data_IF_573652463569
#
_entry.id   IF_573652463569
#
_cell.length_a   1.000
_cell.length_b   1.000
_cell.length_c   1.000
_cell.angle_alpha   90.00
_cell.angle_beta   90.00
_cell.angle_gamma   90.00
#
_symmetry.space_group_name_H-M   'P 1'
#
loop_
_entity.id
_entity.type
_entity.pdbx_description
1 polymer ?
#
# COMPACT_ATOMS: atom_id res chain seq x y z
N UNK A 1 -30.98 9.25 52.97
CA UNK A 1 -31.18 8.15 51.96
C UNK A 1 -30.46 8.37 50.83
N UNK A 2 -29.56 7.82 49.98
CA UNK A 2 -29.07 8.95 49.02
C UNK A 2 -30.23 8.29 47.33
N UNK A 3 -30.02 9.27 46.56
CA UNK A 3 -30.52 9.18 45.07
C UNK A 3 -29.47 8.84 44.63
N UNK A 4 -29.23 7.51 44.24
CA UNK A 4 -28.49 7.43 43.41
C UNK A 4 -28.76 7.05 41.95
N UNK A 5 -28.14 8.40 41.12
CA UNK A 5 -28.60 9.00 40.02
C UNK A 5 -27.95 7.66 39.05
N UNK A 6 -28.71 7.43 38.32
CA UNK A 6 -28.51 6.19 37.61
C UNK A 6 -27.89 6.51 36.21
N UNK A 7 -26.53 6.39 36.18
CA UNK A 7 -25.75 6.48 34.69
C UNK A 7 -25.91 5.72 33.77
N UNK A 8 -26.14 5.46 33.00
CA UNK A 8 -26.41 4.97 31.57
C UNK A 8 -25.03 4.16 31.27
N UNK A 9 -24.54 2.97 31.33
CA UNK A 9 -23.26 2.42 30.98
C UNK A 9 -23.24 3.10 29.21
N UNK A 10 -22.20 3.57 29.44
CA UNK A 10 -21.68 4.42 27.63
C UNK A 10 -21.27 3.33 26.57
N UNK A 11 -22.37 2.90 25.98
CA UNK A 11 -21.92 1.63 24.87
C UNK A 11 -20.84 2.38 23.73
N UNK A 12 -20.13 1.65 24.63
CA UNK A 12 -17.99 1.56 23.64
C UNK A 12 -18.63 0.57 22.45
N UNK A 13 -18.40 0.80 21.61
CA UNK A 13 -18.69 0.77 19.69
C UNK A 13 -17.49 0.54 19.38
N UNK A 14 -17.10 -0.77 19.13
CA UNK A 14 -15.96 -0.93 18.17
C UNK A 14 -16.06 -0.73 17.30
N UNK A 15 -15.91 0.32 16.19
CA UNK A 15 -16.25 0.75 14.93
C UNK A 15 -14.56 0.40 13.95
N UNK A 16 -13.52 -0.40 14.51
CA UNK A 16 -12.49 -1.28 13.64
C UNK A 16 -13.09 -2.28 12.78
N UNK A 17 -13.95 -2.98 13.71
CA UNK A 17 -14.54 -4.62 12.94
C UNK A 17 -15.73 -3.75 11.93
N UNK A 18 -16.09 -2.72 12.01
CA UNK A 18 -16.97 -2.29 10.61
C UNK A 18 -16.58 -1.92 9.65
N UNK A 19 -15.40 -0.91 9.75
CA UNK A 19 -14.26 -0.52 8.99
C UNK A 19 -13.43 -2.21 7.51
N UNK A 20 -13.55 -2.59 8.81
CA UNK A 20 -12.62 -3.60 8.39
C UNK A 20 -13.36 -4.93 7.56
N UNK A 21 -14.83 -4.95 7.60
CA UNK A 21 -15.67 -6.18 6.67
C UNK A 21 -15.38 -5.73 5.30
N UNK A 22 -15.23 -6.83 4.68
CA UNK A 22 -14.83 -6.90 3.11
C UNK A 22 -16.56 -6.32 2.73
N UNK A 23 -16.14 -5.40 1.57
CA UNK A 23 -17.73 -5.55 0.64
C UNK A 23 -18.03 -6.90 0.23
N UNK A 24 -19.24 -7.69 0.72
CA UNK A 24 -19.73 -8.86 -0.05
C UNK A 24 -20.94 -8.24 -0.75
N UNK A 25 -21.26 -9.35 -2.22
CA UNK A 25 -21.90 -9.38 -2.83
C UNK A 25 -22.58 -10.74 -2.46
N UNK A 26 -24.22 -10.32 -2.07
CA UNK A 26 -24.96 -11.25 -1.74
C UNK A 26 -26.04 -11.71 -2.87
N UNK A 27 -26.48 -10.98 -3.88
CA UNK A 27 -27.18 -10.87 -4.81
C UNK A 27 -26.96 -10.48 -5.66
N UNK A 28 -26.82 -11.39 -7.20
CA UNK A 28 -26.28 -11.28 -8.37
C UNK A 28 -27.28 -10.87 -9.36
N UNK A 29 -28.95 -10.92 -8.49
CA UNK A 29 -30.16 -10.93 -9.42
C UNK A 29 -31.30 -10.59 -8.60
N UNK A 30 -31.90 -9.83 -9.14
CA UNK A 30 -33.52 -9.81 -8.45
C UNK A 30 -33.90 -10.86 -7.69
N UNK A 31 -33.49 -12.23 -8.36
CA UNK A 31 -34.18 -13.32 -7.69
C UNK A 31 -33.12 -14.15 -7.58
N UNK A 32 -32.16 -14.02 -7.33
CA UNK A 32 -30.74 -14.87 -7.32
C UNK A 32 -30.46 -14.52 -5.78
N UNK A 33 -30.10 -14.90 -4.75
CA UNK A 33 -29.69 -14.72 -3.68
C UNK A 33 -28.70 -15.13 -3.00
N UNK A 34 -27.57 -15.48 -2.68
CA UNK A 34 -26.28 -16.34 -2.54
C UNK A 34 -26.18 -16.18 -0.81
N UNK A 35 -26.26 -17.43 0.09
CA UNK A 35 -26.26 -17.69 0.61
C UNK A 35 -24.86 -17.39 1.90
N UNK A 36 -23.88 -17.99 1.37
CA UNK A 36 -22.54 -17.88 1.21
C UNK A 36 -22.04 -16.24 0.25
N UNK A 37 -22.15 -15.14 0.99
CA UNK A 37 -21.41 -13.89 0.14
C UNK A 37 -20.47 -14.29 -0.46
N UNK A 38 -19.78 -13.79 -1.49
CA UNK A 38 -18.65 -13.54 -2.20
C UNK A 38 -17.94 -11.65 -2.10
N UNK A 39 -16.51 -11.97 -1.00
CA UNK A 39 -15.81 -10.63 -1.13
C UNK A 39 -15.89 -9.81 -2.61
N UNK A 40 -16.02 -8.62 -3.02
CA UNK A 40 -15.77 -8.19 -3.87
C UNK A 40 -14.48 -8.30 -4.39
N UNK A 41 -13.52 -8.18 -3.48
CA UNK A 41 -11.90 -8.65 -3.80
C UNK A 41 -11.75 -9.62 -4.30
N UNK A 42 -12.43 -10.67 -3.88
CA UNK A 42 -11.94 -12.15 -4.21
C UNK A 42 -12.10 -12.46 -5.75
N UNK A 43 -13.66 -12.02 -6.26
CA UNK A 43 -13.98 -11.78 -7.69
C UNK A 43 -13.45 -10.98 -8.30
N UNK A 44 -12.72 -9.72 -8.26
CA UNK A 44 -11.82 -8.96 -9.07
C UNK A 44 -10.75 -9.97 -9.07
N UNK A 45 -9.62 -10.63 -7.61
CA UNK A 45 -8.44 -10.92 -7.96
C UNK A 45 -8.68 -12.24 -8.93
N UNK A 46 -9.67 -13.13 -8.91
CA UNK A 46 -9.79 -14.56 -9.72
C UNK A 46 -9.94 -13.77 -11.07
N UNK A 47 -10.96 -13.04 -11.41
CA UNK A 47 -11.23 -12.27 -12.58
C UNK A 47 -9.83 -12.36 -13.60
N UNK A 48 -9.11 -11.34 -12.58
CA UNK A 48 -7.55 -10.99 -12.87
C UNK A 48 -6.77 -12.11 -13.46
N UNK A 49 -6.55 -13.25 -12.43
CA UNK A 49 -5.79 -14.41 -12.66
C UNK A 49 -6.40 -15.27 -13.58
N UNK A 50 -7.62 -15.53 -13.92
CA UNK A 50 -7.91 -15.90 -14.56
C UNK A 50 -8.00 -15.33 -16.47
N UNK A 51 -8.07 -14.32 -16.49
CA UNK A 51 -7.63 -13.61 -17.71
C UNK A 51 -6.02 -13.18 -17.91
N UNK A 52 -5.05 -13.81 -16.86
CA UNK A 52 -3.97 -14.23 -17.47
C UNK A 52 -3.28 -15.37 -17.51
N UNK A 53 -4.22 -15.97 -17.12
CA UNK A 53 -4.40 -17.65 -16.91
C UNK A 53 -4.88 -18.31 -18.69
N UNK A 54 -5.84 -17.61 -19.28
CA UNK A 54 -6.64 -17.11 -20.83
C UNK A 54 -5.19 -16.72 -21.85
N UNK A 55 -4.81 -15.59 -21.09
CA UNK A 55 -3.50 -14.96 -22.45
C UNK A 55 -2.47 -15.95 -22.09
N UNK A 56 -2.15 -16.79 -21.43
CA UNK A 56 -1.48 -17.65 -21.28
C UNK A 56 -1.75 -19.82 -21.69
N UNK A 57 -2.97 -19.90 -22.14
CA UNK A 57 -3.70 -20.86 -21.97
C UNK A 57 -3.23 -22.15 -22.79
N UNK A 58 -2.11 -22.02 -23.92
CA UNK A 58 -1.48 -23.28 -24.15
C UNK A 58 -0.58 -23.78 -23.53
N UNK A 59 0.08 -22.70 -22.41
CA UNK A 59 0.56 -23.71 -21.13
C UNK A 59 -0.14 -24.55 -20.62
N UNK A 60 -1.19 -23.72 -19.92
CA UNK A 60 -2.33 -24.62 -18.80
C UNK A 60 -3.34 -25.87 -19.57
N UNK A 61 -3.06 -25.64 -21.21
CA UNK A 61 -3.87 -26.68 -22.16
C UNK A 61 -2.94 -27.71 -22.30
N UNK A 62 -1.49 -27.91 -22.28
CA UNK A 62 -0.28 -28.64 -22.39
C UNK A 62 -0.26 -29.28 -20.90
N UNK A 63 -0.56 -28.76 -20.14
CA UNK A 63 -0.16 -29.15 -18.77
C UNK A 63 -1.81 -30.09 -18.52
N UNK A 64 -2.76 -29.71 -18.98
CA UNK A 64 -4.36 -30.11 -18.90
C UNK A 64 -4.44 -32.09 -19.61
N UNK A 65 -3.68 -31.74 -20.72
CA UNK A 65 -3.77 -33.27 -21.51
C UNK A 65 -3.70 -34.47 -21.06
N UNK A 66 -2.86 -34.30 -20.01
CA UNK A 66 -2.69 -35.61 -19.21
C UNK A 66 -3.46 -36.50 -18.43
N UNK A 67 -4.63 -35.62 -18.54
CA UNK A 67 -6.05 -36.31 -17.72
C UNK A 67 -7.66 -35.51 -18.11
N UNK A 68 -8.21 -36.22 -18.95
CA UNK A 68 -9.78 -35.90 -19.43
C UNK A 68 -10.00 -34.79 -18.15
N UNK A 69 -10.90 -33.72 -18.49
CA UNK A 69 -11.20 -32.48 -17.81
C UNK A 69 -9.85 -31.99 -16.57
N UNK A 70 -8.95 -32.09 -16.89
CA UNK A 70 -8.00 -31.65 -15.41
C UNK A 70 -7.81 -30.09 -16.60
N UNK A 71 -8.04 -29.71 -17.31
CA UNK A 71 -7.82 -28.54 -17.86
C UNK A 71 -9.36 -27.47 -17.15
N UNK A 72 -10.43 -27.86 -16.49
CA UNK A 72 -10.98 -27.03 -16.23
C UNK A 72 -11.14 -27.32 -14.80
N UNK A 73 -10.42 -28.16 -14.36
CA UNK A 73 -10.35 -28.33 -13.08
C UNK A 73 -8.96 -27.25 -12.47
N UNK A 74 -8.43 -26.97 -13.48
CA UNK A 74 -6.64 -25.85 -13.56
C UNK A 74 -7.50 -24.37 -13.74
N UNK A 75 -7.96 -24.40 -14.58
CA UNK A 75 -9.12 -23.15 -15.10
C UNK A 75 -9.83 -22.66 -13.68
N UNK A 76 -10.44 -23.07 -13.08
CA UNK A 76 -11.44 -23.23 -11.87
C UNK A 76 -10.23 -23.03 -10.60
N UNK A 77 -9.50 -24.00 -10.38
CA UNK A 77 -9.36 -24.15 -8.83
C UNK A 77 -7.91 -23.37 -8.81
N UNK A 78 -6.99 -22.59 -9.80
CA UNK A 78 -5.79 -22.29 -9.36
C UNK A 78 -6.41 -20.60 -9.72
N UNK A 79 -7.39 -20.12 -10.08
CA UNK A 79 -7.98 -18.78 -9.80
C UNK A 79 -8.89 -18.38 -8.35
N UNK A 80 -9.36 -19.90 -8.10
CA UNK A 80 -9.96 -19.80 -6.77
C UNK A 80 -8.92 -19.78 -5.73
N UNK A 81 -7.65 -20.65 -5.63
CA UNK A 81 -6.62 -21.32 -4.93
C UNK A 81 -5.69 -19.92 -4.30
N UNK A 82 -5.68 -19.28 -5.62
CA UNK A 82 -4.77 -18.22 -5.55
C UNK A 82 -5.69 -16.80 -4.87
N UNK A 83 -6.51 -16.43 -5.34
CA UNK A 83 -7.63 -15.61 -4.89
C UNK A 83 -7.57 -15.74 -3.12
N UNK A 84 -8.38 -16.74 -2.95
CA UNK A 84 -8.14 -17.05 -1.08
C UNK A 84 -7.23 -16.63 -0.54
N UNK A 85 -5.92 -17.23 -1.22
CA UNK A 85 -4.53 -16.81 -0.64
C UNK A 85 -4.03 -15.51 -0.49
N UNK A 86 -4.78 -14.91 -1.86
CA UNK A 86 -4.25 -13.67 -1.80
C UNK A 86 -5.06 -12.45 -0.42
N UNK A 87 -6.04 -13.06 -0.63
CA UNK A 87 -7.44 -12.38 0.26
C UNK A 87 -6.78 -12.52 2.09
N UNK A 88 -5.94 -13.83 2.33
CA UNK A 88 -5.48 -13.65 3.68
C UNK A 88 -4.14 -13.27 3.77
N UNK A 89 -3.91 -12.65 3.11
CA UNK A 89 -2.36 -11.70 3.17
C UNK A 89 -2.66 -10.23 3.40
N UNK A 90 -2.45 -9.90 5.14
CA UNK A 90 -2.65 -8.44 5.13
C UNK A 90 -1.30 -7.98 5.54
N UNK A 91 -0.44 -7.69 4.61
CA UNK A 91 0.11 -6.85 4.96
C UNK A 91 0.63 -5.44 5.11
N UNK A 92 1.32 -5.38 6.82
CA UNK A 92 1.36 -4.82 7.25
C UNK A 92 0.00 -4.22 8.33
N UNK A 93 -0.89 -5.26 7.97
CA UNK A 93 -2.75 -4.89 8.77
C UNK A 93 -3.14 -4.35 7.82
N UNK A 94 -2.84 -3.83 6.58
CA UNK A 94 -3.74 -3.18 5.61
C UNK A 94 -4.56 -4.31 4.67
N UNK A 95 -5.63 -3.64 4.11
CA UNK A 95 -6.45 -4.50 3.03
C UNK A 95 -5.43 -4.57 2.06
N UNK A 96 -5.12 -5.61 1.16
CA UNK A 96 -4.42 -5.60 -0.24
C UNK A 96 -4.41 -4.63 -1.14
N UNK A 97 -5.45 -4.30 -1.42
CA UNK A 97 -6.23 -2.83 -2.76
C UNK A 97 -5.54 -1.74 -1.71
N UNK A 98 -5.47 -1.36 -0.90
CA UNK A 98 -4.78 -0.36 -0.15
C UNK A 98 -3.28 -0.35 -0.37
N UNK A 99 -2.78 -1.57 0.05
CA UNK A 99 -1.14 -1.48 -0.50
C UNK A 99 -0.87 -1.50 -1.65
N UNK A 100 -1.67 -1.95 -2.45
CA UNK A 100 -1.19 -2.06 -4.06
C UNK A 100 -1.42 -1.02 -4.77
N UNK A 101 -2.17 0.02 -4.23
CA UNK A 101 -2.11 1.39 -4.17
C UNK A 101 -1.27 2.39 -3.98
N UNK A 102 -0.77 2.08 -2.82
CA UNK A 102 -0.01 2.87 -2.33
C UNK A 102 1.28 2.01 -2.83
N UNK A 103 1.85 1.25 -3.36
CA UNK A 103 2.90 0.36 -4.29
C UNK A 103 2.98 1.00 -5.38
N UNK A 104 1.95 0.97 -6.05
CA UNK A 104 1.67 1.90 -7.44
C UNK A 104 1.86 3.59 -7.21
N UNK A 105 1.47 4.39 -6.10
CA UNK A 105 1.63 5.48 -6.42
C UNK A 105 3.38 5.80 -5.97
N UNK A 106 3.86 4.79 -5.22
CA UNK A 106 5.74 4.79 -4.63
C UNK A 106 5.94 4.61 -6.21
N UNK A 107 5.50 3.48 -7.17
CA UNK A 107 6.96 3.04 -7.97
C UNK A 107 6.61 4.16 -9.13
N UNK A 108 5.60 4.68 -9.86
CA UNK A 108 5.41 5.67 -10.86
C UNK A 108 6.05 7.41 -10.06
N UNK A 109 5.32 7.25 -8.90
CA UNK A 109 5.66 8.78 -8.26
C UNK A 109 7.47 8.72 -7.82
N UNK A 110 8.10 7.91 -7.42
CA UNK A 110 9.59 7.89 -6.47
C UNK A 110 10.21 7.26 -7.52
N UNK A 111 10.10 5.86 -7.71
CA UNK A 111 10.85 4.71 -8.72
C UNK A 111 11.03 4.53 -9.47
N UNK A 112 10.19 5.11 -10.88
CA UNK A 112 10.10 5.22 -12.14
C UNK A 112 11.32 6.70 -12.60
N UNK A 113 10.45 7.74 -11.76
CA UNK A 113 11.30 9.19 -12.21
C UNK A 113 12.79 9.52 -11.41
N UNK A 114 13.50 7.92 -10.47
CA UNK A 114 14.67 8.50 -9.77
C UNK A 114 14.64 9.12 -8.43
N UNK A 115 13.24 10.08 -8.12
CA UNK A 115 13.31 11.07 -7.72
C UNK A 115 13.90 10.62 -5.98
N UNK A 116 14.52 11.52 -5.56
CA UNK A 116 15.30 11.04 -4.04
C UNK A 116 14.79 12.10 -3.20
N UNK A 117 14.43 11.81 -1.82
CA UNK A 117 13.95 12.23 -0.99
C UNK A 117 14.66 12.17 0.38
N UNK A 118 14.79 13.04 1.08
CA UNK A 118 15.05 13.61 2.71
C UNK A 118 13.86 14.01 2.98
N UNK A 119 13.89 13.46 4.30
CA UNK A 119 12.60 14.01 4.92
C UNK A 119 11.30 13.73 3.76
N UNK A 120 10.26 14.90 3.72
CA UNK A 120 9.77 15.21 3.33
C UNK A 120 10.16 15.63 2.07
N UNK A 121 10.62 16.66 1.71
CA UNK A 121 11.09 17.67 0.39
C UNK A 121 11.93 16.36 -0.77
N UNK A 122 11.57 16.75 -1.51
CA UNK A 122 12.39 16.36 -2.78
C UNK A 122 13.35 16.80 -3.37
N UNK A 123 14.57 16.32 -3.19
CA UNK A 123 15.76 16.52 -3.24
C UNK A 123 16.33 16.97 -4.82
N UNK A 124 16.20 17.70 -5.09
CA UNK A 124 17.16 18.04 -6.84
C UNK A 124 18.18 17.36 -7.27
N UNK A 125 19.28 18.13 -6.40
CA UNK A 125 20.39 18.17 -6.76
C UNK A 125 21.19 17.00 -6.65
N UNK A 126 20.43 15.62 -6.16
CA UNK A 126 21.25 14.24 -5.74
C UNK A 126 21.39 14.14 -7.24
N UNK A 127 20.88 13.95 -8.26
CA UNK A 127 20.68 13.28 -9.76
C UNK A 127 21.78 13.93 -10.85
N UNK A 128 22.27 15.31 -9.90
CA UNK A 128 23.28 15.89 -11.32
C UNK A 128 24.88 15.66 -10.63
N UNK A 129 25.70 15.66 -11.60
CA UNK A 129 26.91 14.82 -11.82
C UNK A 129 27.96 15.76 -11.14
N UNK A 130 27.92 17.03 -10.68
CA UNK A 130 28.41 18.22 -10.49
C UNK A 130 27.04 19.01 -9.51
N UNK A 131 28.12 19.28 -8.02
CA UNK A 131 26.97 20.65 -7.70
C UNK A 131 28.51 21.78 -7.15
N UNK A 132 27.50 22.37 -8.35
CA UNK A 132 28.76 23.99 -8.18
C UNK A 132 27.96 24.99 -7.37
N UNK A 133 28.19 25.22 -5.91
CA UNK A 133 28.28 26.30 -5.08
C UNK A 133 28.85 27.54 -5.56
N UNK A 134 27.71 28.64 -5.81
CA UNK A 134 27.99 29.71 -5.89
C UNK A 134 28.50 30.36 -4.58
N UNK A 135 29.42 31.12 -4.93
CA UNK A 135 30.32 31.72 -3.83
C UNK A 135 29.48 32.89 -3.11
N UNK A 136 29.29 32.73 -1.90
CA UNK A 136 28.32 33.37 -1.10
C UNK A 136 29.27 34.89 -0.96
N UNK A 137 28.88 35.85 -1.44
CA UNK A 137 29.53 36.88 -0.68
C UNK A 137 29.03 37.26 0.55
N UNK A 138 29.59 36.87 1.91
CA UNK A 138 29.17 37.15 3.36
C UNK A 138 29.57 38.94 3.53
N UNK A 139 28.46 39.50 3.26
CA UNK A 139 28.63 40.69 3.91
C UNK A 139 28.59 40.95 5.16
N UNK A 140 29.70 40.69 5.91
CA UNK A 140 30.28 40.58 7.11
C UNK A 140 30.13 41.72 7.75
N UNK A 141 28.26 42.32 7.64
CA UNK A 141 27.48 43.45 8.49
C UNK A 141 28.52 43.93 9.88
N UNK A 142 29.64 44.99 9.85
CA UNK A 142 30.29 45.64 10.76
C UNK A 142 30.38 45.20 12.37
N UNK A 143 30.54 43.46 13.09
CA UNK A 143 30.27 43.55 14.14
C UNK A 143 31.17 42.50 14.31
N UNK A 144 32.57 42.24 14.08
CA UNK A 144 33.42 41.58 13.85
C UNK A 144 34.72 42.21 14.25
N UNK A 145 34.99 43.13 14.67
CA UNK A 145 36.32 43.62 15.32
C UNK A 145 36.82 42.95 17.13
N UNK A 146 35.66 42.41 17.96
CA UNK A 146 36.11 41.63 19.22
C UNK A 146 36.14 40.60 19.04
N UNK A 147 35.72 39.50 18.38
CA UNK A 147 36.03 38.25 18.34
C UNK A 147 36.87 37.41 17.88
N UNK A 148 37.69 38.25 17.17
CA UNK A 148 38.77 37.24 16.85
C UNK A 148 40.08 37.56 17.69
N UNK A 149 40.08 38.77 18.87
CA UNK A 149 40.89 38.40 19.97
C UNK A 149 40.85 37.21 21.08
N UNK A 150 39.88 36.90 20.99
CA UNK A 150 39.65 35.55 22.55
C UNK A 150 39.45 34.35 21.86
N UNK A 151 39.56 34.11 20.25
CA UNK A 151 40.34 32.71 19.74
C UNK A 151 41.88 32.66 19.98
N UNK A 152 42.34 33.48 20.06
CA UNK A 152 44.32 33.43 19.66
C UNK A 152 44.96 33.02 21.29
N UNK A 153 44.14 33.41 22.15
CA UNK A 153 44.74 33.74 23.27
C UNK A 153 44.03 32.26 24.34
N UNK A 154 43.68 31.39 23.22
CA UNK A 154 43.25 30.13 24.47
C UNK A 154 43.71 28.81 23.78
N UNK A 155 44.98 28.75 22.89
CA UNK A 155 45.91 28.21 22.56
C UNK A 155 47.47 28.69 22.48
N UNK A 156 47.87 28.79 23.90
CA UNK A 156 49.39 28.74 23.98
C UNK A 156 49.63 28.47 25.31
#
# INVERSE_FOLDING_TARGET
MGFYFLMKPKLIFNYKQIFEEPFVIYQITKKMTITWGIPVAKAVIFVIVELLMVATRNFWFALGDFIPGLSILLFVGVPYVISTALLKIKPNGKKIYFFLYDLMVYFFTIKLPKSRFAGDQKVLYLTEKEIRFEPCLLERNGREKDATKNTVKSNS
#
